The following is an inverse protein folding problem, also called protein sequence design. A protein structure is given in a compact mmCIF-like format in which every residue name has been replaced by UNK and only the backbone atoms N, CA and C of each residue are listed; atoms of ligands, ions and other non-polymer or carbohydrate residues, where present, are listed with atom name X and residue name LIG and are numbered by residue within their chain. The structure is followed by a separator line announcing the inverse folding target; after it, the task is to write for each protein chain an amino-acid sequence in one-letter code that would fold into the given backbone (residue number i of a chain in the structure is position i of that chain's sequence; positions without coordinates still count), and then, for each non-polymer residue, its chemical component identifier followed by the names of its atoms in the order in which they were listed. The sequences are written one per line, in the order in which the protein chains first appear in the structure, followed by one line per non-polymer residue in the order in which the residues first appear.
data_IF_946587637214
#
_entry.id   IF_946587637214
#
_cell.length_a   1.000
_cell.length_b   1.000
_cell.length_c   1.000
_cell.angle_alpha   90.00
_cell.angle_beta   90.00
_cell.angle_gamma   90.00
#
_symmetry.space_group_name_H-M   'P 1'
#
loop_
_entity.id
_entity.type
_entity.pdbx_description
1 polymer ?
#
# COMPACT_ATOMS: atom_id res chain seq x y z
N UNK A 1 27.28 1.21 -33.81
CA UNK A 1 26.02 1.57 -32.93
C UNK A 1 24.87 1.81 -32.96
N UNK A 2 25.09 2.92 -34.22
CA UNK A 2 23.45 3.80 -34.40
C UNK A 2 23.08 2.86 -35.76
N UNK A 3 23.83 2.15 -36.54
CA UNK A 3 23.36 1.74 -37.47
C UNK A 3 23.33 0.39 -37.57
N UNK A 4 23.68 -0.30 -36.51
CA UNK A 4 23.82 -1.97 -35.96
C UNK A 4 21.97 -1.93 -35.89
N UNK A 5 21.91 -1.08 -34.74
CA UNK A 5 20.22 -1.62 -34.67
C UNK A 5 18.96 -1.16 -35.46
N UNK A 6 19.52 -0.48 -36.24
CA UNK A 6 18.34 0.06 -37.49
C UNK A 6 18.83 -1.34 -38.52
N UNK A 7 19.84 -2.45 -38.65
CA UNK A 7 19.33 -3.36 -39.50
C UNK A 7 18.18 -4.55 -38.65
N UNK A 8 18.18 -4.34 -37.46
CA UNK A 8 16.80 -5.27 -36.92
C UNK A 8 15.59 -4.52 -36.31
N UNK A 9 15.12 -4.64 -37.46
CA UNK A 9 13.41 -3.42 -37.15
C UNK A 9 12.50 -3.67 -36.54
N UNK A 10 12.93 -5.10 -35.74
CA UNK A 10 11.90 -5.32 -34.35
C UNK A 10 12.53 -4.79 -33.49
N UNK A 11 14.45 -4.67 -32.94
CA UNK A 11 14.58 -4.13 -32.03
C UNK A 11 14.65 -2.43 -32.20
N UNK A 12 14.66 -1.94 -33.33
CA UNK A 12 13.97 -0.68 -33.43
C UNK A 12 12.64 -0.30 -33.08
N UNK A 13 12.23 -1.14 -33.38
CA UNK A 13 10.39 -0.98 -32.55
C UNK A 13 9.91 -1.28 -31.62
N UNK A 14 11.07 -1.73 -30.68
CA UNK A 14 11.49 -2.50 -29.50
C UNK A 14 11.23 -0.82 -28.91
N UNK A 15 12.60 -0.14 -28.99
CA UNK A 15 13.60 0.89 -28.61
C UNK A 15 12.52 2.14 -28.83
N UNK A 16 11.65 2.41 -29.78
CA UNK A 16 10.68 3.18 -29.63
C UNK A 16 9.42 3.57 -28.98
N UNK A 17 8.58 1.82 -28.84
CA UNK A 17 8.00 1.39 -27.89
C UNK A 17 7.71 1.64 -26.27
N UNK A 18 9.48 1.23 -25.90
CA UNK A 18 9.96 1.53 -24.63
C UNK A 18 10.35 3.25 -24.37
N UNK A 19 10.67 3.77 -25.12
CA UNK A 19 11.12 5.31 -25.31
C UNK A 19 9.58 6.47 -25.45
N UNK A 20 8.89 5.69 -26.03
CA UNK A 20 7.67 6.62 -26.08
C UNK A 20 5.96 6.46 -25.44
N UNK A 21 6.12 4.86 -24.79
CA UNK A 21 4.82 4.66 -23.90
C UNK A 21 5.63 4.50 -22.75
N UNK A 22 7.21 4.36 -22.54
CA UNK A 22 7.72 3.98 -21.50
C UNK A 22 7.39 2.48 -20.61
N UNK A 23 6.94 1.63 -21.38
CA UNK A 23 6.88 0.19 -20.85
C UNK A 23 7.85 -0.44 -21.79
N UNK A 24 8.59 -1.52 -21.02
CA UNK A 24 9.51 -2.47 -21.52
C UNK A 24 8.55 -3.75 -21.86
N UNK A 25 8.45 -3.88 -23.33
CA UNK A 25 7.44 -5.23 -23.42
C UNK A 25 8.00 -5.97 -22.90
N UNK A 26 9.47 -6.70 -22.32
CA UNK A 26 9.66 -8.05 -21.91
C UNK A 26 9.33 -7.76 -20.36
N UNK A 27 8.76 -6.67 -19.88
CA UNK A 27 8.28 -6.45 -18.03
C UNK A 27 7.04 -7.18 -18.07
N UNK A 28 6.54 -8.29 -19.05
CA UNK A 28 5.05 -8.99 -18.80
C UNK A 28 5.54 -9.34 -16.70
N UNK A 29 4.49 -8.64 -16.15
CA UNK A 29 4.56 -8.94 -14.70
C UNK A 29 3.49 -10.23 -15.13
N UNK A 30 2.73 -10.76 -14.08
CA UNK A 30 2.24 -12.16 -14.51
C UNK A 30 0.64 -11.52 -13.37
N UNK A 31 -0.24 -10.93 -13.77
CA UNK A 31 -1.28 -10.40 -13.15
C UNK A 31 -2.21 -11.19 -12.16
N UNK A 32 -2.12 -12.90 -12.07
CA UNK A 32 -2.43 -13.18 -11.09
C UNK A 32 -1.67 -13.00 -9.97
N UNK A 33 -0.21 -13.13 -10.05
CA UNK A 33 0.89 -13.28 -9.20
C UNK A 33 0.61 -11.67 -8.60
N UNK A 34 0.65 -10.93 -9.30
CA UNK A 34 0.35 -9.76 -8.16
C UNK A 34 -0.57 -9.03 -7.43
N UNK A 35 -1.75 -9.89 -8.52
CA UNK A 35 -3.33 -9.99 -7.02
C UNK A 35 -3.33 -10.77 -6.35
N UNK A 36 -2.45 -11.76 -6.48
CA UNK A 36 -2.38 -13.05 -5.20
C UNK A 36 -1.12 -12.13 -4.30
N UNK A 37 -0.23 -11.18 -4.46
CA UNK A 37 0.80 -10.90 -3.46
C UNK A 37 0.05 -9.71 -2.68
N UNK A 38 -0.39 -8.72 -3.54
CA UNK A 38 -1.30 -7.52 -3.13
C UNK A 38 -2.50 -8.29 -2.22
N UNK A 39 -3.19 -9.12 -2.51
CA UNK A 39 -4.24 -9.64 -1.49
C UNK A 39 -3.86 -10.29 -0.37
N UNK A 40 -2.71 -11.28 -0.43
CA UNK A 40 -2.04 -11.65 0.60
C UNK A 40 -1.33 -11.07 1.46
N UNK A 41 -1.12 -10.05 1.42
CA UNK A 41 -0.10 -8.29 2.35
C UNK A 41 -1.24 -7.68 2.48
N UNK A 42 -2.61 -7.80 1.66
CA UNK A 42 -3.49 -6.80 2.54
C UNK A 42 -4.34 -7.80 3.36
N UNK A 43 -4.69 -8.87 3.58
CA UNK A 43 -4.50 -9.85 4.52
C UNK A 43 -4.11 -9.79 5.88
N UNK A 44 -2.98 -9.94 5.50
CA UNK A 44 -1.66 -9.54 6.74
C UNK A 44 -1.87 -8.42 7.57
N UNK A 45 -1.70 -7.22 6.60
CA UNK A 45 -1.63 -5.81 7.18
C UNK A 45 -3.11 -5.68 8.12
N UNK A 46 -4.25 -6.13 7.45
CA UNK A 46 -5.74 -6.15 8.29
C UNK A 46 -5.99 -7.31 9.25
N UNK A 47 -4.71 -8.33 9.01
CA UNK A 47 -5.06 -9.19 10.46
C UNK A 47 -4.75 -8.37 11.66
N UNK A 48 -3.83 -7.38 11.78
CA UNK A 48 -3.27 -6.69 12.94
C UNK A 48 -4.32 -6.22 13.80
N UNK A 49 -5.23 -5.40 13.43
CA UNK A 49 -6.06 -4.65 14.00
C UNK A 49 -7.34 -5.45 15.04
N UNK A 50 -7.68 -6.37 14.28
CA UNK A 50 -8.83 -7.55 14.20
C UNK A 50 -8.01 -8.69 15.15
N UNK A 51 -7.01 -9.42 15.44
CA UNK A 51 -6.47 -10.04 16.17
C UNK A 51 -6.43 -9.64 17.43
N UNK A 52 -6.37 -8.63 17.97
CA UNK A 52 -6.29 -7.81 19.93
C UNK A 52 -7.89 -8.06 19.90
N UNK A 53 -9.12 -8.17 18.84
CA UNK A 53 -10.28 -8.09 19.08
C UNK A 53 -10.61 -9.87 19.21
N UNK A 54 -10.30 -10.40 18.60
CA UNK A 54 -9.94 -11.86 18.99
C UNK A 54 -9.79 -12.41 20.30
N UNK A 55 -8.82 -12.30 20.90
CA UNK A 55 -7.96 -12.68 21.65
C UNK A 55 -8.37 -11.73 23.44
N UNK A 56 -8.58 -10.07 22.80
CA UNK A 56 -9.20 -9.72 24.29
C UNK A 56 -10.50 -9.32 24.16
N UNK A 57 -10.73 -8.73 25.22
CA UNK A 57 -12.48 -8.12 25.79
C UNK A 57 -12.41 -6.73 26.32
N UNK A 58 -13.12 -5.61 25.91
CA UNK A 58 -13.52 -4.65 26.59
C UNK A 58 -12.72 -3.68 26.33
N UNK A 59 -11.85 -2.71 26.77
CA UNK A 59 -11.17 -1.31 25.95
C UNK A 59 -10.20 -1.78 26.11
N UNK A 60 -9.26 -2.77 26.70
CA UNK A 60 -7.98 -3.03 26.57
C UNK A 60 -7.75 -3.77 25.01
N UNK A 61 -8.92 -4.43 24.48
CA UNK A 61 -8.81 -4.85 23.11
C UNK A 61 -8.87 -3.63 22.00
N UNK A 62 -9.40 -2.58 22.27
CA UNK A 62 -9.85 -1.38 21.37
C UNK A 62 -7.94 -0.71 21.64
N UNK A 63 -7.96 -0.33 23.14
CA UNK A 63 -6.25 0.28 22.83
C UNK A 63 -5.30 -0.44 22.38
N UNK A 64 -5.27 -1.91 22.56
CA UNK A 64 -4.06 -2.81 21.80
C UNK A 64 -4.26 -3.07 20.10
N UNK A 65 -5.77 -2.80 19.30
CA UNK A 65 -5.74 -2.79 18.05
C UNK A 65 -5.38 -1.18 17.76
N UNK A 66 -6.08 -0.51 18.45
CA UNK A 66 -5.23 1.02 18.03
C UNK A 66 -3.53 1.11 18.14
N UNK A 67 -2.83 0.71 18.87
CA UNK A 67 -1.93 1.26 19.11
C UNK A 67 -0.89 0.34 17.58
N UNK A 68 -1.51 -0.92 17.97
CA UNK A 68 -0.77 -2.07 16.77
C UNK A 68 -1.18 -1.19 15.51
N UNK A 69 -2.16 -1.40 15.01
CA UNK A 69 -2.98 -0.21 13.56
C UNK A 69 -1.38 0.82 13.33
N UNK A 70 -1.56 1.75 14.22
CA UNK A 70 -0.60 2.55 14.56
C UNK A 70 0.70 2.68 14.10
N UNK A 71 1.08 1.29 14.89
CA UNK A 71 2.91 1.03 14.91
C UNK A 71 2.79 0.46 13.53
N UNK A 72 1.79 -0.68 12.69
CA UNK A 72 1.45 -0.66 12.09
C UNK A 72 1.89 0.10 10.41
N UNK A 73 0.94 1.09 10.35
CA UNK A 73 0.98 2.02 9.71
C UNK A 73 2.48 2.62 9.30
N UNK A 74 2.93 3.05 10.67
CA UNK A 74 4.23 3.82 10.78
C UNK A 74 5.35 2.82 10.13
N UNK A 75 5.69 1.26 10.97
CA UNK A 75 6.54 0.42 10.03
C UNK A 75 6.33 0.48 8.51
N UNK A 76 4.94 0.06 8.14
CA UNK A 76 5.11 0.32 6.51
C UNK A 76 5.22 1.33 5.96
N UNK A 77 4.85 2.72 6.29
CA UNK A 77 5.11 4.02 5.51
C UNK A 77 6.60 4.14 5.66
N UNK A 78 7.19 3.33 6.70
CA UNK A 78 8.95 3.65 7.00
C UNK A 78 9.73 2.77 6.07
N UNK A 79 9.16 1.68 5.62
CA UNK A 79 9.93 0.70 5.09
C UNK A 79 9.32 0.66 3.59
N UNK A 80 8.61 1.45 3.12
CA UNK A 80 8.05 2.59 1.98
C UNK A 80 9.35 3.44 1.33
N UNK A 81 9.08 4.27 2.30
CA UNK A 81 10.67 5.35 2.37
C UNK A 81 11.54 4.88 2.19
N UNK A 82 12.40 3.96 2.85
CA UNK A 82 13.35 3.43 2.91
C UNK A 82 13.43 2.85 0.80
N UNK A 83 12.58 2.19 0.74
CA UNK A 83 12.59 1.47 -0.65
C UNK A 83 12.44 2.59 -1.79
N UNK A 84 12.40 3.70 -1.74
CA UNK A 84 11.56 4.77 -2.72
C UNK A 84 13.00 5.83 -2.42
N UNK A 85 14.06 5.20 -1.48
CA UNK A 85 15.03 5.89 -1.18
C UNK A 85 14.80 8.13 -0.44
N UNK A 86 13.57 7.57 0.28
CA UNK A 86 13.28 8.93 0.68
C UNK A 86 13.31 8.66 2.57
N UNK A 87 12.94 9.89 3.08
CA UNK A 87 13.49 9.78 4.44
C UNK A 87 12.17 8.97 5.08
N UNK A 88 12.69 7.81 6.01
CA UNK A 88 11.80 6.52 6.43
C UNK A 88 11.02 7.41 7.84
N UNK A 89 11.28 8.66 8.37
CA UNK A 89 10.45 9.18 9.39
C UNK A 89 9.17 9.70 8.98
N UNK A 90 9.42 10.60 8.05
CA UNK A 90 8.66 11.45 6.99
C UNK A 90 7.69 10.90 6.51
N UNK A 91 8.05 9.23 5.89
CA UNK A 91 7.17 8.45 4.77
C UNK A 91 6.27 7.47 5.92
N UNK A 92 7.13 7.66 7.30
CA UNK A 92 6.22 6.77 8.02
C UNK A 92 5.14 7.30 8.82
N UNK A 93 5.25 9.11 9.21
CA UNK A 93 4.43 9.87 9.28
C UNK A 93 3.55 10.18 8.33
N UNK A 94 3.42 10.06 7.53
CA UNK A 94 2.95 10.80 6.54
C UNK A 94 1.69 9.59 6.41
N UNK A 95 1.87 7.93 6.16
CA UNK A 95 0.74 7.07 6.33
C UNK A 95 0.26 6.96 7.95
N UNK A 96 0.97 7.10 8.88
CA UNK A 96 0.35 7.23 10.01
C UNK A 96 -0.53 8.33 10.16
N UNK A 97 -0.58 9.80 9.74
CA UNK A 97 -1.27 10.56 9.36
C UNK A 97 -2.46 9.99 8.73
N UNK A 98 -2.54 10.37 7.35
CA UNK A 98 -3.31 9.74 6.52
C UNK A 98 -4.40 8.61 6.99
N UNK A 99 -3.96 7.36 7.57
CA UNK A 99 -4.67 6.54 8.29
C UNK A 99 -5.33 6.90 9.63
N UNK A 100 -4.40 7.60 10.69
CA UNK A 100 -5.20 8.50 11.81
C UNK A 100 -6.76 9.12 11.02
N UNK A 101 -6.47 10.16 10.48
CA UNK A 101 -7.37 10.99 9.58
C UNK A 101 -8.70 10.45 9.17
N UNK A 102 -8.32 8.90 8.53
CA UNK A 102 -9.18 8.24 8.04
C UNK A 102 -10.05 7.06 9.15
N UNK A 103 -9.38 6.89 9.98
CA UNK A 103 -10.17 5.74 11.07
C UNK A 103 -10.88 7.05 11.65
N UNK A 104 -10.14 8.53 11.87
CA UNK A 104 -11.15 9.41 12.72
C UNK A 104 -12.47 10.12 11.74
N UNK A 105 -12.58 9.83 10.59
CA UNK A 105 -13.69 9.68 9.63
C UNK A 105 -14.52 9.02 10.06
N UNK A 106 -13.89 7.54 10.09
CA UNK A 106 -14.85 6.50 10.46
C UNK A 106 -15.46 5.57 11.64
N UNK A 107 -15.02 6.53 12.21
CA UNK A 107 -15.71 6.63 13.84
C UNK A 107 -16.69 7.53 13.35
N UNK A 108 -16.37 8.86 13.09
CA UNK A 108 -17.33 9.65 13.07
C UNK A 108 -18.71 9.78 12.39
N UNK A 109 -18.50 9.15 11.61
CA UNK A 109 -19.70 8.29 10.48
C UNK A 109 -20.25 7.03 11.32
N UNK A 110 -19.47 6.22 11.98
CA UNK A 110 -20.22 5.22 12.33
C UNK A 110 -20.92 5.84 14.04
N UNK A 111 -20.62 6.69 14.46
CA UNK A 111 -21.33 7.48 15.75
C UNK A 111 -22.68 8.23 14.78
N UNK A 112 -22.39 9.43 13.91
CA UNK A 112 -23.07 10.22 13.45
C UNK A 112 -24.24 9.59 12.82
N UNK A 113 -23.84 8.59 11.80
CA UNK A 113 -25.18 8.28 10.86
C UNK A 113 -26.06 7.61 12.41
N UNK A 114 -25.84 6.33 13.10
CA UNK A 114 -26.99 5.93 14.16
C UNK A 114 -27.81 6.79 14.51
N UNK A 115 -26.92 8.56 15.16
CA UNK A 115 -27.99 9.47 16.12
C UNK A 115 -29.01 10.31 14.79
N UNK A 116 -28.86 9.73 13.59
CA UNK A 116 -29.86 11.13 12.92
C UNK A 116 -30.81 9.94 11.76
N UNK A 117 -31.08 8.54 11.83
CA UNK A 117 -31.64 7.04 11.65
C UNK A 117 -32.67 7.03 13.05
N UNK A 118 -32.16 7.43 14.67
CA UNK A 118 -32.74 7.08 15.87
C UNK A 118 -33.50 8.06 16.08
#
# INVERSE_FOLDING_TARGET
MADEIAEDKELWLRTLVEKELGISPDETTNPIKDAAAMGLSFLLAASVPIIPHVVLTGTAAISVSVAGALVALFVLGSLKGRLVQKSPILQGLEILGIGAVSAAIGFALGDGIPRLIS
#
